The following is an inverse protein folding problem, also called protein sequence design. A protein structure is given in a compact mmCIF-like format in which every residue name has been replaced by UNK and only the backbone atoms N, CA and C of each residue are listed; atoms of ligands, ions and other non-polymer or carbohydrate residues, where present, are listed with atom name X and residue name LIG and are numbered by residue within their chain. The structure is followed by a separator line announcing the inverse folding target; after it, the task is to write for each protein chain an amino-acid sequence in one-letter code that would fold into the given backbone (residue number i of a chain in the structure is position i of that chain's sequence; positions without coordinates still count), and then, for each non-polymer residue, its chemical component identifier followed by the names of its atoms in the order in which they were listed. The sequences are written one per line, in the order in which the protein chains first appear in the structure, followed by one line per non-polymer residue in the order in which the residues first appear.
data_IF_968323906781
#
_entry.id   IF_968323906781
#
_cell.length_a   1.000
_cell.length_b   1.000
_cell.length_c   1.000
_cell.angle_alpha   90.00
_cell.angle_beta   90.00
_cell.angle_gamma   90.00
#
_symmetry.space_group_name_H-M   'P 1'
#
loop_
_entity.id
_entity.type
_entity.pdbx_description
1 polymer ?
#
# COMPACT_ATOMS: atom_id res chain seq x y z
N UNK A 1 27.88 -2.54 4.17
CA UNK A 1 27.93 -2.68 3.01
C UNK A 1 28.30 -4.45 2.54
N UNK A 2 27.68 -4.97 1.56
CA UNK A 2 28.07 -6.14 1.40
C UNK A 2 27.72 -5.48 -0.03
N UNK A 3 28.80 -5.36 -0.73
CA UNK A 3 29.20 -4.83 -2.27
C UNK A 3 29.98 -6.13 -2.12
N UNK A 4 29.63 -7.45 -3.44
CA UNK A 4 30.41 -8.27 -4.05
C UNK A 4 30.24 -7.93 -5.92
N UNK A 5 30.62 -7.40 -6.43
CA UNK A 5 31.15 -7.25 -7.93
C UNK A 5 29.65 -6.54 -8.48
N UNK A 6 30.05 -4.77 -8.42
CA UNK A 6 28.51 -3.88 -8.73
C UNK A 6 27.62 -4.07 -8.97
N UNK A 7 26.73 -4.91 -8.77
CA UNK A 7 25.48 -5.63 -8.78
C UNK A 7 24.87 -5.14 -7.42
N UNK A 8 24.13 -4.49 -7.08
CA UNK A 8 23.09 -3.67 -5.98
C UNK A 8 22.72 -5.33 -5.69
N UNK A 9 22.66 -5.80 -4.58
CA UNK A 9 21.82 -7.19 -3.80
C UNK A 9 20.35 -7.01 -4.49
N UNK A 10 19.78 -5.90 -4.67
CA UNK A 10 18.60 -5.52 -4.55
C UNK A 10 18.05 -5.05 -6.18
N UNK A 11 18.94 -5.56 -7.26
CA UNK A 11 18.08 -5.30 -8.60
C UNK A 11 17.71 -6.76 -8.37
N UNK A 12 16.10 -7.05 -8.79
CA UNK A 12 15.80 -8.11 -9.23
C UNK A 12 16.13 -7.96 -11.06
N UNK A 13 16.78 -9.28 -11.07
CA UNK A 13 16.71 -8.97 -13.03
C UNK A 13 15.74 -9.32 -14.06
N UNK A 14 14.70 -8.19 -14.00
CA UNK A 14 14.10 -8.74 -15.68
C UNK A 14 13.11 -7.11 -15.50
N UNK A 15 13.58 -6.38 -16.83
CA UNK A 15 13.25 -5.01 -17.68
C UNK A 15 11.99 -4.06 -16.54
N UNK A 16 12.46 -4.11 -15.34
CA UNK A 16 11.31 -3.39 -14.81
C UNK A 16 12.24 -2.67 -13.82
N UNK A 17 13.32 -2.46 -13.98
CA UNK A 17 14.71 -2.33 -12.87
C UNK A 17 14.51 -0.65 -12.41
N UNK A 18 13.24 -0.12 -12.59
CA UNK A 18 13.28 1.66 -12.08
C UNK A 18 12.25 1.80 -10.96
N UNK A 19 11.41 0.98 -10.09
CA UNK A 19 10.56 1.14 -9.35
C UNK A 19 10.73 0.42 -8.07
N UNK A 20 11.29 1.05 -7.11
CA UNK A 20 11.39 1.00 -5.61
C UNK A 20 10.19 0.71 -5.02
N UNK A 21 10.05 -0.78 -5.17
CA UNK A 21 9.12 -1.41 -4.03
C UNK A 21 9.53 -1.66 -2.65
N UNK A 22 9.63 -1.12 -2.34
CA UNK A 22 9.79 -1.47 -0.22
C UNK A 22 8.43 -0.52 0.27
N UNK A 23 8.03 -0.94 0.81
CA UNK A 23 7.41 -0.25 1.97
C UNK A 23 8.68 0.47 2.86
N UNK A 24 8.66 1.66 2.65
CA UNK A 24 10.11 2.17 3.40
C UNK A 24 9.68 1.72 4.82
N UNK A 25 8.72 1.57 5.63
CA UNK A 25 9.00 0.97 6.72
C UNK A 25 9.54 -0.46 6.98
N UNK A 26 9.76 -1.41 6.15
CA UNK A 26 10.59 -2.35 5.80
C UNK A 26 11.91 -2.00 5.82
N UNK A 27 12.32 -0.89 5.09
CA UNK A 27 13.72 -0.17 5.07
C UNK A 27 14.15 -0.04 6.72
N UNK A 28 12.92 0.67 7.10
CA UNK A 28 13.40 1.12 8.37
C UNK A 28 13.28 -0.19 9.24
N UNK A 29 12.87 -0.47 9.53
CA UNK A 29 12.89 -2.23 10.40
C UNK A 29 14.38 -3.05 10.22
N UNK A 30 14.29 -3.35 8.60
CA UNK A 30 15.98 -3.67 8.17
C UNK A 30 16.54 -2.95 8.36
N UNK A 31 17.03 -1.93 8.58
CA UNK A 31 17.83 -0.34 9.06
C UNK A 31 18.79 -0.96 10.53
N UNK A 32 17.69 -0.85 11.05
CA UNK A 32 17.06 -0.95 12.66
C UNK A 32 17.82 -2.14 13.35
N UNK A 33 18.24 -3.07 12.19
CA UNK A 33 19.06 -4.42 12.34
C UNK A 33 20.68 -4.41 11.89
N UNK A 34 21.17 -3.55 11.12
CA UNK A 34 22.42 -3.51 10.81
C UNK A 34 23.09 -2.14 10.91
N UNK A 35 22.27 -1.44 11.49
CA UNK A 35 22.49 -0.12 12.39
C UNK A 35 22.47 0.08 13.43
N UNK A 36 23.42 0.54 14.55
CA UNK A 36 22.61 1.35 16.01
C UNK A 36 21.84 2.32 15.95
N UNK A 37 21.19 2.58 15.07
CA UNK A 37 20.21 3.82 14.60
C UNK A 37 18.64 3.59 14.66
N UNK A 38 18.19 4.17 15.98
CA UNK A 38 17.02 3.51 16.08
C UNK A 38 16.07 5.08 15.47
N UNK A 39 15.74 4.48 14.17
CA UNK A 39 14.30 5.07 13.39
C UNK A 39 12.82 5.27 13.61
N UNK A 40 12.19 6.14 13.66
CA UNK A 40 10.92 6.15 13.82
C UNK A 40 10.71 6.60 12.73
N UNK A 41 9.18 6.34 12.23
CA UNK A 41 8.37 6.95 11.15
C UNK A 41 8.32 8.45 11.04
N UNK A 42 9.11 9.11 11.28
CA UNK A 42 9.55 10.49 10.86
C UNK A 42 10.11 11.15 9.86
N UNK A 43 9.52 12.67 9.42
CA UNK A 43 10.53 12.90 8.41
C UNK A 43 12.22 12.55 8.21
N UNK A 44 12.95 13.34 9.23
CA UNK A 44 14.02 13.56 9.42
C UNK A 44 14.64 11.93 9.25
N UNK A 45 13.84 10.87 9.88
CA UNK A 45 14.57 9.80 9.76
C UNK A 45 14.56 9.12 8.84
N UNK A 46 13.28 9.33 7.80
CA UNK A 46 13.15 9.15 6.33
C UNK A 46 13.98 9.34 5.62
N UNK A 47 14.57 10.80 5.89
CA UNK A 47 15.73 11.56 5.19
C UNK A 47 16.94 10.61 5.03
N UNK A 48 17.03 10.51 6.02
CA UNK A 48 18.37 9.57 6.88
C UNK A 48 18.82 7.87 5.94
N UNK A 49 17.35 7.49 6.02
CA UNK A 49 17.40 6.33 5.18
C UNK A 49 17.54 6.67 3.36
N UNK A 50 16.78 7.58 3.16
CA UNK A 50 16.81 7.80 1.75
C UNK A 50 18.45 8.31 1.11
N UNK A 51 18.90 8.84 2.09
CA UNK A 51 20.51 9.87 1.50
C UNK A 51 21.30 8.44 1.64
N UNK A 52 21.13 6.88 2.55
CA UNK A 52 21.73 6.14 2.84
C UNK A 52 21.55 5.52 1.85
N UNK A 53 20.51 5.38 1.37
CA UNK A 53 20.20 4.45 -0.26
C UNK A 53 20.81 5.00 -1.44
N UNK A 54 21.03 6.44 -0.61
CA UNK A 54 22.12 6.90 -2.33
C UNK A 54 20.42 7.45 -3.40
N UNK A 55 19.34 7.71 -2.90
CA UNK A 55 18.01 7.68 -3.66
C UNK A 55 18.50 8.65 -4.58
N UNK A 56 19.31 9.70 -4.78
CA UNK A 56 19.48 10.83 -6.02
C UNK A 56 20.03 10.42 -6.68
N UNK A 57 20.82 9.54 -6.77
CA UNK A 57 22.14 8.97 -7.78
C UNK A 57 20.90 7.70 -8.94
N UNK A 58 20.08 7.42 -8.12
CA UNK A 58 19.07 6.37 -8.81
C UNK A 58 17.64 6.91 -9.30
N UNK A 59 17.11 7.26 -8.41
CA UNK A 59 15.88 8.44 -8.49
C UNK A 59 14.91 7.56 -9.33
N UNK A 60 14.50 5.99 -8.61
CA UNK A 60 13.53 5.64 -8.72
C UNK A 60 12.42 5.94 -8.58
N UNK A 61 11.51 5.43 -9.10
CA UNK A 61 9.92 5.37 -9.12
C UNK A 61 9.34 4.82 -7.56
N UNK A 62 8.74 5.61 -6.69
CA UNK A 62 8.40 5.22 -5.38
C UNK A 62 6.85 4.78 -5.65
N UNK A 63 6.56 3.38 -5.42
CA UNK A 63 4.77 3.06 -4.53
C UNK A 63 4.94 2.93 -3.33
N UNK A 64 4.21 3.73 -2.69
CA UNK A 64 4.71 2.98 -1.03
C UNK A 64 2.53 3.88 -0.41
N UNK A 65 2.36 3.33 0.69
CA UNK A 65 1.63 3.99 1.20
C UNK A 65 1.60 5.26 1.51
N UNK A 66 -0.23 6.08 1.39
CA UNK A 66 0.00 7.56 1.35
C UNK A 66 0.20 8.50 2.71
N UNK A 67 0.19 7.73 3.65
CA UNK A 67 1.26 7.86 5.08
C UNK A 67 2.68 8.41 4.86
N UNK A 68 3.19 7.18 4.16
CA UNK A 68 4.84 7.54 3.54
C UNK A 68 4.98 8.50 2.78
N UNK A 69 4.03 8.41 1.30
CA UNK A 69 4.07 9.50 0.45
C UNK A 69 4.04 10.87 1.20
N UNK A 70 3.17 11.12 2.36
CA UNK A 70 2.90 12.77 3.34
C UNK A 70 4.47 12.68 3.89
N UNK A 71 5.52 11.69 4.23
CA UNK A 71 6.74 12.13 4.88
C UNK A 71 7.55 12.46 3.98
N UNK A 72 7.57 11.54 2.74
CA UNK A 72 8.06 11.80 1.24
C UNK A 72 8.41 13.44 1.09
N UNK A 73 6.63 13.50 1.21
CA UNK A 73 6.71 15.25 0.54
C UNK A 73 6.55 16.36 1.51
N UNK A 74 6.95 15.53 2.93
CA UNK A 74 6.80 16.54 3.96
C UNK A 74 5.92 17.33 4.54
N UNK A 75 4.81 16.78 3.86
CA UNK A 75 3.34 16.91 4.51
C UNK A 75 2.87 16.41 6.06
N UNK A 76 1.99 17.13 7.02
CA UNK A 76 1.78 16.73 7.98
C UNK A 76 0.93 15.60 8.25
N UNK A 77 0.89 14.30 9.36
CA UNK A 77 -0.06 13.61 9.53
C UNK A 77 -1.62 13.69 9.90
N UNK A 78 -1.92 12.73 9.56
CA UNK A 78 -3.44 12.89 10.07
C UNK A 78 -4.62 13.37 9.64
N UNK A 79 -5.55 14.11 9.87
CA UNK A 79 -7.18 14.15 9.22
C UNK A 79 -6.69 16.05 8.54
N UNK A 80 -6.03 16.14 7.79
CA UNK A 80 -5.67 17.55 7.18
C UNK A 80 -6.70 18.25 6.34
N UNK A 81 -6.57 19.47 6.53
CA UNK A 81 -7.61 19.95 5.38
C UNK A 81 -7.30 19.74 3.91
N UNK A 82 -5.92 19.75 3.26
CA UNK A 82 -5.67 19.69 2.06
C UNK A 82 -4.98 18.56 2.11
N UNK A 83 -5.14 17.44 1.83
CA UNK A 83 -4.32 15.88 2.14
C UNK A 83 -3.77 15.83 0.98
N UNK A 84 -4.72 15.72 -0.37
CA UNK A 84 -3.63 15.86 -1.49
C UNK A 84 -2.47 16.29 -1.92
N UNK A 85 -1.72 16.24 -2.44
CA UNK A 85 -0.41 16.33 -2.67
C UNK A 85 -0.43 16.52 -4.70
N UNK A 86 -1.49 16.62 -4.95
CA UNK A 86 -1.51 16.87 -6.29
C UNK A 86 -2.21 18.45 -6.68
N UNK A 87 -3.36 18.85 -5.58
CA UNK A 87 -4.18 19.66 -5.50
C UNK A 87 -4.44 20.26 -4.31
N UNK A 88 -5.84 21.57 -4.79
CA UNK A 88 -5.54 22.05 -3.20
C UNK A 88 -7.16 21.71 -2.70
N UNK A 89 -7.29 19.79 -2.67
CA UNK A 89 -8.61 19.61 -2.50
C UNK A 89 -8.69 19.57 -0.91
N UNK A 90 -10.00 20.30 -0.42
CA UNK A 90 -10.27 20.63 0.82
C UNK A 90 -11.34 19.49 1.57
N UNK A 91 -10.85 18.58 2.23
CA UNK A 91 -11.27 17.35 2.45
C UNK A 91 -12.48 17.77 3.45
N UNK A 92 -12.32 19.15 4.05
CA UNK A 92 -13.30 19.07 4.76
C UNK A 92 -14.97 20.17 4.41
N UNK A 93 -14.59 19.96 3.16
CA UNK A 93 -15.89 21.08 2.46
C UNK A 93 -16.90 19.36 1.22
N UNK A 94 -17.12 19.19 2.34
CA UNK A 94 -18.03 18.14 1.65
C UNK A 94 -19.17 17.88 0.83
N UNK A 95 -19.78 18.81 1.20
CA UNK A 95 -20.70 19.48 0.39
C UNK A 95 -20.43 19.38 -1.76
N UNK A 96 -19.33 19.75 -1.45
CA UNK A 96 -18.47 19.93 -2.67
C UNK A 96 -17.46 18.98 -3.42
N UNK A 97 -17.04 17.47 -2.14
CA UNK A 97 -17.19 16.42 -3.03
C UNK A 97 -17.00 16.44 -4.32
N UNK A 98 -18.59 15.59 -4.34
CA UNK A 98 -19.46 14.75 -5.57
C UNK A 98 -19.59 16.14 -6.83
N UNK A 99 -18.98 17.30 -6.43
CA UNK A 99 -19.53 18.64 -7.51
C UNK A 99 -18.54 18.93 -8.63
N UNK A 100 -17.72 19.44 -7.32
CA UNK A 100 -16.14 19.74 -7.85
C UNK A 100 -15.09 18.81 -8.04
N UNK A 101 -15.45 18.21 -9.18
CA UNK A 101 -14.19 17.50 -9.70
C UNK A 101 -12.64 18.20 -9.80
N UNK A 102 -12.54 19.77 -10.37
CA UNK A 102 -11.39 20.63 -10.37
C UNK A 102 -11.40 21.25 -9.34
N UNK A 103 -9.72 20.65 -8.74
CA UNK A 103 -9.27 21.48 -7.63
C UNK A 103 -7.93 22.86 -7.59
N UNK A 104 -7.83 23.96 -7.47
CA UNK A 104 -6.78 24.49 -7.77
C UNK A 104 -5.40 23.83 -7.37
N UNK A 105 -4.31 23.84 -7.94
CA UNK A 105 -3.32 23.05 -8.59
C UNK A 105 -2.43 23.42 -7.13
N UNK A 106 -1.61 22.58 -6.81
CA UNK A 106 -0.66 22.44 -5.86
C UNK A 106 0.69 22.73 -6.05
N UNK A 107 1.16 24.08 -6.62
CA UNK A 107 2.04 24.32 -7.38
C UNK A 107 3.42 24.28 -6.62
N UNK A 108 3.77 24.59 -5.32
CA UNK A 108 4.94 24.31 -4.21
C UNK A 108 4.28 23.28 -3.22
N UNK A 109 5.67 22.61 -2.95
CA UNK A 109 5.75 21.96 -1.77
C UNK A 109 6.71 22.85 -0.38
N UNK A 110 6.91 23.58 -0.77
CA UNK A 110 8.20 24.76 0.17
C UNK A 110 7.53 24.57 1.83
N UNK A 111 7.90 24.14 2.94
CA UNK A 111 8.01 24.45 4.15
C UNK A 111 7.42 25.53 4.74
N UNK A 112 6.05 25.74 4.87
CA UNK A 112 5.07 26.79 5.80
C UNK A 112 3.88 26.51 4.13
N UNK A 113 3.96 26.03 3.39
CA UNK A 113 2.62 25.65 2.66
C UNK A 113 1.54 25.04 2.79
N UNK A 114 0.49 25.50 2.91
CA UNK A 114 -0.83 24.71 3.60
C UNK A 114 -0.67 22.87 3.36
N UNK A 115 -0.59 22.06 4.37
CA UNK A 115 -0.44 21.23 4.98
C UNK A 115 0.61 20.62 4.44
N UNK A 116 2.47 21.29 4.25
CA UNK A 116 3.63 21.00 4.16
C UNK A 116 4.54 22.03 5.52
N UNK A 117 4.87 20.51 5.98
CA UNK A 117 5.94 21.26 7.25
C UNK A 117 7.44 21.52 7.29
N UNK A 118 7.80 20.54 5.93
CA UNK A 118 8.82 19.99 5.86
C UNK A 118 9.51 20.18 4.27
N UNK A 119 10.33 20.38 3.97
CA UNK A 119 10.66 20.13 2.26
C UNK A 119 10.62 19.01 1.86
N UNK A 120 10.13 18.63 0.80
CA UNK A 120 10.20 17.35 0.39
C UNK A 120 11.63 17.16 0.42
N UNK A 121 11.34 15.03 0.69
CA UNK A 121 12.43 14.68 0.23
C UNK A 121 13.05 14.09 -0.82
N UNK A 122 11.78 13.64 -1.66
CA UNK A 122 11.61 13.35 -3.26
C UNK A 122 10.65 13.94 -3.75
N UNK A 123 11.10 14.17 -5.51
CA UNK A 123 10.32 14.61 -6.26
C UNK A 123 8.51 14.50 -6.51
N UNK A 124 7.52 14.76 -6.40
CA UNK A 124 6.07 14.85 -6.59
C UNK A 124 6.18 14.10 -7.88
N UNK A 125 6.76 14.03 -9.18
CA UNK A 125 6.51 12.98 -10.25
C UNK A 125 6.93 11.71 -10.15
N UNK A 126 8.03 11.24 -9.00
CA UNK A 126 8.45 10.16 -8.73
C UNK A 126 7.33 9.28 -8.07
N UNK A 127 6.17 9.80 -7.60
CA UNK A 127 5.38 9.00 -6.88
C UNK A 127 4.06 8.56 -7.40
N UNK A 128 3.82 7.01 -7.44
CA UNK A 128 2.71 6.64 -8.11
C UNK A 128 2.00 6.20 -7.15
N UNK A 129 0.53 6.24 -7.69
CA UNK A 129 -0.24 5.73 -6.78
C UNK A 129 -0.82 4.33 -6.25
N UNK A 130 -0.36 4.05 -4.67
CA UNK A 130 -0.23 2.30 -4.58
C UNK A 130 -1.29 1.58 -4.55
N UNK A 131 -1.69 0.82 -5.93
CA UNK A 131 -3.10 0.04 -5.95
C UNK A 131 -3.94 -0.25 -5.06
N UNK A 132 -2.69 -1.12 -4.50
CA UNK A 132 -3.24 -2.35 -3.47
C UNK A 132 -4.05 -1.47 -2.17
N UNK A 133 -3.41 0.16 -1.83
CA UNK A 133 -4.07 0.67 -0.72
C UNK A 133 -4.96 1.95 -1.28
N UNK A 134 -4.97 1.87 -2.54
CA UNK A 134 -6.74 2.61 -3.06
C UNK A 134 -7.62 1.63 -3.36
N UNK A 135 -7.98 0.01 -3.76
CA UNK A 135 -8.58 -1.32 -3.53
C UNK A 135 -9.04 -1.22 -1.95
N UNK A 136 -7.86 -1.01 -1.04
CA UNK A 136 -8.65 -1.00 0.20
C UNK A 136 -9.29 0.07 1.10
N UNK A 137 -9.11 1.28 0.41
CA UNK A 137 -9.50 2.48 0.81
C UNK A 137 -10.95 2.52 0.25
N UNK A 138 -11.23 1.46 -1.04
CA UNK A 138 -12.53 1.85 -1.80
C UNK A 138 -13.40 0.78 -1.05
N UNK A 139 -13.03 0.11 -0.71
CA UNK A 139 -13.61 -1.24 0.15
C UNK A 139 -14.09 -0.64 1.83
N UNK A 140 -13.41 -0.15 1.97
CA UNK A 140 -13.36 0.90 3.62
C UNK A 140 -14.58 1.84 3.13
N UNK A 141 -14.46 2.62 2.36
CA UNK A 141 -16.18 3.21 1.97
C UNK A 141 -16.84 2.83 1.70
N UNK A 142 -17.21 1.65 1.09
CA UNK A 142 -18.03 0.81 0.63
C UNK A 142 -18.78 -0.02 1.90
N UNK A 143 -18.21 -0.34 2.66
CA UNK A 143 -18.69 -1.14 3.97
C UNK A 143 -19.07 0.16 5.11
N UNK A 144 -17.93 1.02 5.07
CA UNK A 144 -18.93 2.27 5.91
C UNK A 144 -20.14 2.89 5.23
N UNK A 145 -20.75 2.61 4.37
CA UNK A 145 -22.02 3.13 3.57
C UNK A 145 -23.26 2.10 3.82
N UNK A 146 -22.75 0.61 4.08
CA UNK A 146 -23.85 -0.23 4.31
C UNK A 146 -24.40 0.24 5.54
N UNK A 147 -26.34 -0.47 5.73
CA UNK A 147 -26.60 -0.04 6.87
C UNK A 147 -26.01 -1.51 7.84
N UNK A 148 -25.95 -0.98 8.91
CA UNK A 148 -25.54 -2.30 9.72
C UNK A 148 -26.96 -3.24 10.32
N UNK A 149 -28.20 -2.48 10.10
CA UNK A 149 -29.04 -3.51 10.19
C UNK A 149 -29.78 -4.48 9.00
N UNK A 150 -28.98 -3.89 7.82
CA UNK A 150 -29.34 -5.04 6.74
C UNK A 150 -28.65 -6.12 6.89
N UNK A 151 -29.34 -7.20 5.50
CA UNK A 151 -28.67 -8.25 5.31
C UNK A 151 -27.29 -8.15 4.69
N UNK A 152 -27.26 -7.87 4.19
CA UNK A 152 -26.10 -7.66 3.77
C UNK A 152 -24.61 -7.55 4.81
N UNK A 153 -24.77 -6.65 5.68
CA UNK A 153 -24.00 -6.42 6.56
C UNK A 153 -23.84 -7.59 7.97
N UNK A 154 -25.12 -7.82 7.81
CA UNK A 154 -24.75 -9.35 8.52
C UNK A 154 -24.19 -10.22 7.93
N UNK A 155 -24.41 -10.29 6.57
CA UNK A 155 -23.73 -11.13 6.34
C UNK A 155 -22.08 -11.11 6.32
N UNK A 156 -21.75 -10.00 6.13
CA UNK A 156 -20.07 -9.50 6.52
C UNK A 156 -19.54 -9.89 7.94
N UNK A 157 -20.64 -9.83 9.09
CA UNK A 157 -19.76 -10.39 10.38
C UNK A 157 -19.99 -11.70 10.38
N UNK A 158 -20.90 -12.30 9.59
CA UNK A 158 -21.18 -14.43 9.48
C UNK A 158 -19.91 -14.18 8.91
N UNK A 159 -19.59 -14.13 7.80
CA UNK A 159 -18.17 -14.54 7.04
C UNK A 159 -16.50 -14.73 7.32
N UNK A 160 -16.64 -13.49 8.55
CA UNK A 160 -15.33 -12.87 9.17
C UNK A 160 -15.32 -13.37 10.60
N UNK A 161 -16.02 -14.28 11.42
CA UNK A 161 -15.76 -14.58 12.69
C UNK A 161 -14.53 -13.76 13.71
N UNK A 162 -13.15 -13.81 13.11
CA UNK A 162 -12.09 -13.75 13.63
C UNK A 162 -12.10 -11.76 13.48
N UNK A 163 -12.88 -11.68 12.78
CA UNK A 163 -12.72 -10.02 12.66
C UNK A 163 -14.18 -9.30 13.62
N UNK A 164 -13.75 -8.37 14.72
CA UNK A 164 -14.30 -7.55 15.63
C UNK A 164 -15.54 -6.75 14.89
N UNK A 165 -16.43 -6.41 15.20
CA UNK A 165 -17.72 -6.22 14.75
C UNK A 165 -16.99 -4.75 14.19
N UNK A 166 -16.50 -3.69 15.32
CA UNK A 166 -15.96 -2.84 14.97
C UNK A 166 -14.97 -2.45 13.84
N UNK A 167 -13.83 -3.28 13.66
CA UNK A 167 -13.38 -3.55 12.19
C UNK A 167 -13.95 -3.89 10.59
N UNK A 168 -15.22 -4.68 11.41
CA UNK A 168 -15.91 -4.93 9.93
C UNK A 168 -16.81 -3.35 9.76
N UNK A 169 -17.42 -3.02 10.86
CA UNK A 169 -17.79 -1.35 10.73
C UNK A 169 -17.24 -0.75 10.00
N UNK A 170 -15.65 -0.35 10.59
CA UNK A 170 -15.00 0.71 10.32
C UNK A 170 -14.52 0.01 8.81
N UNK A 171 -14.50 -0.86 7.83
CA UNK A 171 -14.29 -1.32 6.96
C UNK A 171 -12.97 -1.23 7.00
N UNK A 172 -12.45 -2.25 7.73
CA UNK A 172 -10.96 -2.74 7.60
C UNK A 172 -11.09 -4.26 7.03
N UNK A 173 -10.34 -4.41 5.97
CA UNK A 173 -10.11 -5.63 5.37
C UNK A 173 -8.94 -5.73 5.10
N UNK A 174 -8.29 -6.80 4.72
CA UNK A 174 -7.01 -7.22 3.86
C UNK A 174 -7.50 -7.68 2.38
N UNK A 175 -6.99 -7.36 1.88
CA UNK A 175 -6.54 -8.10 0.39
C UNK A 175 -7.12 -9.54 0.02
N UNK A 176 -6.81 -10.66 0.81
CA UNK A 176 -7.28 -12.04 0.85
C UNK A 176 -9.00 -11.69 1.23
N UNK A 177 -9.24 -11.44 2.05
CA UNK A 177 -10.78 -11.22 2.46
C UNK A 177 -11.63 -10.48 1.48
N UNK A 178 -11.00 -9.72 0.89
CA UNK A 178 -11.95 -8.51 0.02
C UNK A 178 -11.76 -9.85 -1.31
N UNK A 179 -10.77 -10.44 -1.51
CA UNK A 179 -10.98 -11.90 -2.62
C UNK A 179 -11.74 -12.32 -2.61
N UNK A 180 -12.13 -13.22 -1.37
CA UNK A 180 -13.25 -13.65 -0.57
C UNK A 180 -14.70 -13.69 -1.00
N UNK A 181 -14.52 -12.27 -0.38
CA UNK A 181 -15.89 -11.55 -0.59
C UNK A 181 -16.38 -12.05 -2.30
N UNK A 182 -15.48 -11.07 -2.91
CA UNK A 182 -15.89 -10.82 -4.55
C UNK A 182 -16.31 -12.45 -5.01
N UNK A 183 -15.50 -13.13 -4.73
CA UNK A 183 -16.35 -14.59 -5.03
C UNK A 183 -17.11 -15.03 -4.50
N UNK A 184 -17.84 -15.25 -3.49
CA UNK A 184 -19.19 -14.84 -2.44
C UNK A 184 -20.05 -14.73 -3.16
N UNK A 185 -20.32 -15.88 -4.00
CA UNK A 185 -22.43 -15.25 -4.93
C UNK A 185 -23.20 -15.35 -3.34
N UNK A 186 -23.41 -15.57 -2.38
CA UNK A 186 -24.29 -14.99 -1.19
C UNK A 186 -24.18 -14.47 -1.11
N UNK A 187 -23.22 -13.23 -0.85
CA UNK A 187 -22.75 -12.67 -0.15
C UNK A 187 -23.35 -10.84 -1.20
N UNK A 188 -23.79 -11.33 -2.94
CA UNK A 188 -24.32 -10.60 -3.69
C UNK A 188 -26.05 -10.83 -3.24
N UNK A 189 -26.16 -12.15 -2.85
CA UNK A 189 -27.93 -12.17 -2.93
C UNK A 189 -28.25 -11.62 -1.56
N UNK A 190 -27.56 -11.08 -0.69
CA UNK A 190 -27.78 -10.55 0.27
C UNK A 190 -28.19 -8.92 0.40
N UNK A 191 -27.68 -8.70 -0.35
CA UNK A 191 -27.45 -6.98 -0.91
C UNK A 191 -29.12 -6.29 -1.55
N UNK A 192 -29.43 -5.35 -0.96
CA UNK A 192 -30.57 -4.27 -1.10
C UNK A 192 -29.81 -4.06 -3.20
N UNK A 193 -30.65 -3.29 -3.91
CA UNK A 193 -30.58 -3.16 -5.46
C UNK A 193 -29.34 -2.27 -5.19
N UNK A 194 -29.63 -1.18 -4.69
CA UNK A 194 -28.29 0.04 -4.14
C UNK A 194 -27.28 0.02 -3.93
N UNK A 195 -27.01 -1.18 -3.19
CA UNK A 195 -25.43 -2.19 -2.44
C UNK A 195 -25.22 -3.20 -3.58
N UNK A 196 -25.65 -3.49 -4.18
CA UNK A 196 -25.49 -4.73 -4.88
C UNK A 196 -24.89 -3.96 -6.33
N UNK A 197 -25.18 -2.80 -6.98
CA UNK A 197 -25.33 -1.88 -7.96
C UNK A 197 -23.65 -1.26 -7.37
N UNK A 198 -23.47 -0.50 -6.87
CA UNK A 198 -22.25 -0.17 -6.34
C UNK A 198 -21.13 -1.28 -5.74
N UNK A 199 -21.54 -2.50 -5.09
CA UNK A 199 -20.48 -3.26 -5.66
C UNK A 199 -20.12 -3.81 -6.35
N UNK A 200 -21.13 -4.40 -7.22
CA UNK A 200 -20.78 -4.86 -8.80
C UNK A 200 -19.81 -3.94 -9.79
N UNK A 201 -20.02 -2.73 -9.45
CA UNK A 201 -18.96 -1.55 -10.01
C UNK A 201 -17.99 -1.56 -9.33
N UNK A 202 -18.09 -1.41 -8.14
CA UNK A 202 -16.34 -1.87 -7.10
C UNK A 202 -15.53 -3.02 -7.96
N UNK A 203 -16.31 -4.00 -7.94
CA UNK A 203 -16.05 -5.59 -8.45
C UNK A 203 -15.46 -4.81 -10.27
N UNK A 204 -16.17 -4.57 -11.18
CA UNK A 204 -15.35 -4.11 -12.02
C UNK A 204 -13.71 -3.67 -12.15
N UNK A 205 -13.83 -2.35 -11.50
CA UNK A 205 -12.89 -1.35 -11.49
C UNK A 205 -11.25 -2.52 -10.60
N UNK A 206 -12.14 -3.30 -9.24
CA UNK A 206 -11.04 -4.20 -9.06
C UNK A 206 -10.23 -5.13 -10.58
N UNK A 207 -11.53 -5.72 -10.83
CA UNK A 207 -10.57 -6.90 -12.19
C UNK A 207 -10.09 -5.83 -13.08
N UNK A 208 -10.87 -4.81 -13.73
CA UNK A 208 -10.61 -4.24 -15.04
C UNK A 208 -9.82 -2.76 -14.98
N UNK A 209 -9.34 -2.49 -13.69
CA UNK A 209 -8.68 -1.61 -13.76
C UNK A 209 -7.47 -1.58 -12.56
N UNK A 210 -7.56 -1.73 -11.68
CA UNK A 210 -6.67 -2.09 -10.06
C UNK A 210 -5.78 -3.68 -10.56
N UNK A 211 -6.46 -4.16 -11.71
CA UNK A 211 -5.43 -5.71 -11.94
C UNK A 211 -4.25 -5.47 -12.44
N UNK A 212 -3.53 -6.33 -13.16
CA UNK A 212 -2.52 -6.29 -13.94
C UNK A 212 -2.01 -5.24 -14.97
N UNK A 213 -3.13 -5.25 -15.94
CA UNK A 213 -3.86 -4.21 -17.43
C UNK A 213 -4.97 -3.63 -16.94
N UNK A 214 -4.73 -1.97 -16.96
CA UNK A 214 -5.87 -1.05 -17.33
C UNK A 214 -6.77 -2.04 -18.83
N UNK A 215 -8.23 -2.07 -18.45
CA UNK A 215 -9.29 -2.13 -19.79
C UNK A 215 -9.01 -0.72 -20.23
N UNK A 216 -9.25 -0.69 -21.86
CA UNK A 216 -9.45 0.46 -22.58
C UNK A 216 -10.93 1.06 -22.31
N UNK A 217 -11.63 0.77 -21.70
CA UNK A 217 -12.77 1.27 -21.37
C UNK A 217 -12.94 1.91 -19.55
N UNK A 218 -11.40 1.68 -18.97
CA UNK A 218 -11.75 1.59 -17.52
C UNK A 218 -12.41 2.80 -16.90
N UNK A 219 -12.37 4.12 -17.75
CA UNK A 219 -12.58 5.43 -17.21
C UNK A 219 -14.17 5.57 -16.75
N UNK A 220 -14.93 4.85 -17.93
CA UNK A 220 -16.22 4.32 -17.77
C UNK A 220 -16.35 3.66 -16.58
N UNK A 221 -16.08 2.60 -16.38
CA UNK A 221 -15.62 1.92 -14.99
C UNK A 221 -15.80 2.30 -13.82
N UNK A 222 -14.75 3.17 -13.65
CA UNK A 222 -14.23 4.19 -12.77
C UNK A 222 -15.48 5.09 -12.66
N UNK A 223 -15.74 5.90 -13.82
CA UNK A 223 -17.32 6.64 -13.73
C UNK A 223 -18.34 6.00 -12.79
N UNK A 224 -19.08 4.95 -13.40
CA UNK A 224 -19.58 4.26 -12.53
C UNK A 224 -19.57 3.64 -11.69
N UNK A 225 -18.48 3.30 -11.12
CA UNK A 225 -18.25 3.21 -9.62
C UNK A 225 -18.46 4.59 -8.77
N UNK A 226 -17.82 5.22 -9.13
CA UNK A 226 -17.92 6.42 -8.46
C UNK A 226 -19.17 7.07 -8.23
N UNK A 227 -20.37 6.72 -9.42
CA UNK A 227 -21.75 6.79 -9.71
C UNK A 227 -22.37 6.05 -8.38
N UNK A 228 -21.99 5.16 -8.40
CA UNK A 228 -22.47 4.34 -7.49
C UNK A 228 -22.56 4.31 -5.90
N UNK A 229 -20.95 4.74 -5.72
CA UNK A 229 -20.70 5.17 -4.54
C UNK A 229 -21.39 6.41 -3.60
N UNK A 230 -21.43 7.26 -4.53
CA UNK A 230 -22.13 8.95 -4.50
C UNK A 230 -23.54 8.21 -3.99
N UNK A 231 -24.35 7.73 -5.05
CA UNK A 231 -25.77 7.23 -4.63
C UNK A 231 -25.64 6.40 -3.09
N UNK A 232 -24.69 5.56 -3.03
CA UNK A 232 -24.54 4.66 -1.46
C UNK A 232 -24.60 5.32 -0.60
N UNK A 233 -23.99 6.78 -0.86
CA UNK A 233 -23.66 7.66 0.42
C UNK A 233 -22.43 7.46 1.08
N UNK A 234 -21.19 6.98 0.06
CA UNK A 234 -20.19 6.73 0.31
C UNK A 234 -19.21 8.44 0.54
N UNK A 235 -18.34 8.48 1.99
CA UNK A 235 -17.65 9.26 1.70
C UNK A 235 -16.58 9.56 0.64
N UNK A 236 -16.22 10.70 0.38
CA UNK A 236 -15.50 10.87 -0.59
C UNK A 236 -14.06 10.69 0.08
N UNK A 237 -13.39 9.84 0.51
CA UNK A 237 -12.21 9.72 0.86
C UNK A 237 -11.03 9.93 -0.17
N UNK A 238 -9.66 10.86 0.72
CA UNK A 238 -8.46 10.98 -0.45
C UNK A 238 -8.43 9.85 -1.92
N UNK A 239 -8.36 8.43 -1.50
CA UNK A 239 -8.14 7.56 -2.53
C UNK A 239 -9.39 7.59 -3.17
N UNK A 240 -10.62 7.73 -3.19
CA UNK A 240 -11.80 8.07 -4.18
C UNK A 240 -11.89 9.63 -4.66
N UNK A 241 -11.34 10.37 -3.96
CA UNK A 241 -10.81 11.99 -4.64
C UNK A 241 -9.63 11.81 -5.65
N UNK A 242 -8.21 10.56 -5.49
CA UNK A 242 -7.63 10.53 -6.60
C UNK A 242 -8.22 9.79 -7.49
N UNK A 243 -9.29 9.11 -7.75
CA UNK A 243 -10.18 8.37 -8.78
C UNK A 243 -10.94 9.39 -9.58
N UNK A 244 -11.51 10.10 -8.61
CA UNK A 244 -12.06 11.43 -9.36
C UNK A 244 -11.72 12.33 -9.96
N UNK A 245 -10.62 12.74 -9.34
CA UNK A 245 -9.80 13.97 -9.93
C UNK A 245 -8.60 13.81 -10.58
N UNK A 246 -7.85 12.45 -10.22
CA UNK A 246 -6.56 12.15 -10.65
C UNK A 246 -6.07 10.81 -11.79
N UNK A 247 -7.63 10.68 -12.57
CA UNK A 247 -7.49 9.41 -12.97
C UNK A 247 -6.08 9.05 -13.89
N UNK A 248 -5.78 10.45 -14.47
CA UNK A 248 -5.04 10.49 -15.26
C UNK A 248 -3.38 10.08 -15.03
N UNK A 249 -3.36 10.31 -13.93
CA UNK A 249 -1.89 10.01 -13.08
C UNK A 249 -1.64 8.54 -12.97
N UNK A 250 -2.77 7.70 -12.92
CA UNK A 250 -2.39 6.20 -12.79
C UNK A 250 -1.46 5.55 -13.72
N UNK A 251 -0.37 4.82 -13.55
CA UNK A 251 0.29 4.33 -15.35
C UNK A 251 -0.37 3.25 -15.41
N UNK A 252 -0.12 2.96 -16.93
CA UNK A 252 -1.12 1.90 -17.75
C UNK A 252 -0.98 0.73 -17.11
N UNK A 253 -0.08 0.14 -16.53
CA UNK A 253 0.43 -0.81 -16.10
C UNK A 253 0.57 -1.47 -14.05
N UNK A 254 -0.26 -1.24 -13.78
CA UNK A 254 -0.98 -1.17 -12.22
C UNK A 254 0.05 -2.41 -11.39
N UNK A 255 -0.01 -3.76 -12.10
CA UNK A 255 0.44 -4.84 -11.77
C UNK A 255 1.52 -4.76 -11.52
N UNK A 256 2.64 -4.05 -12.49
CA UNK A 256 3.57 -3.74 -12.29
C UNK A 256 4.43 -2.89 -11.23
N UNK A 257 3.47 -2.11 -10.63
CA UNK A 257 3.56 -0.87 -9.39
C UNK A 257 3.05 -1.85 -8.14
N UNK A 258 2.46 -2.76 -7.74
CA UNK A 258 1.90 -3.53 -6.73
C UNK A 258 2.57 -3.29 -5.74
N UNK A 259 2.21 -2.94 -4.32
CA UNK A 259 2.78 -2.81 -2.64
C UNK A 259 1.85 -4.16 -2.68
N UNK A 260 1.18 -4.67 -2.96
CA UNK A 260 1.13 -6.14 -2.82
C UNK A 260 2.45 -6.98 -2.44
N UNK A 261 3.59 -7.18 -3.06
CA UNK A 261 4.83 -8.01 -2.43
C UNK A 261 5.23 -6.91 -1.26
N UNK A 262 4.97 -5.87 -1.33
CA UNK A 262 5.60 -5.31 0.31
C UNK A 262 4.77 -6.04 1.28
N UNK A 263 3.94 -6.36 0.90
CA UNK A 263 2.34 -6.58 2.18
C UNK A 263 2.76 -8.60 2.65
N UNK A 264 3.09 -8.65 1.44
CA UNK A 264 3.75 -10.37 1.04
C UNK A 264 4.94 -10.81 2.12
N UNK A 265 5.75 -9.34 2.14
CA UNK A 265 7.30 -9.49 2.75
C UNK A 265 6.80 -9.61 4.32
N UNK A 266 6.04 -8.65 4.76
CA UNK A 266 5.50 -8.70 6.11
C UNK A 266 4.88 -9.91 6.89
N UNK A 267 4.08 -10.30 6.11
CA UNK A 267 3.81 -11.84 6.35
C UNK A 267 4.93 -12.75 6.49
N UNK A 268 5.75 -12.86 5.53
CA UNK A 268 7.03 -13.96 5.46
C UNK A 268 8.00 -13.40 6.46
N UNK A 269 7.96 -12.06 7.07
CA UNK A 269 8.40 -11.85 8.19
C UNK A 269 8.14 -12.27 9.42
N UNK A 270 7.06 -12.08 9.60
CA UNK A 270 5.92 -12.28 10.91
C UNK A 270 6.55 -13.59 11.25
N UNK A 271 6.15 -14.51 10.05
CA UNK A 271 6.58 -16.48 10.09
C UNK A 271 7.79 -16.67 10.46
N UNK A 272 8.86 -15.36 10.18
CA UNK A 272 10.52 -15.67 10.51
C UNK A 272 10.36 -15.59 12.16
N UNK A 273 9.87 -14.37 12.38
CA UNK A 273 9.84 -13.75 13.82
C UNK A 273 9.81 -14.99 15.14
N UNK A 274 8.53 -14.99 14.22
CA UNK A 274 7.88 -16.51 15.50
C UNK A 274 8.47 -17.56 15.63
N UNK A 275 9.40 -18.16 14.02
CA UNK A 275 10.42 -18.96 14.09
C UNK A 275 11.36 -18.70 15.29
N UNK A 276 11.67 -17.68 15.21
CA UNK A 276 12.78 -16.88 16.36
C UNK A 276 12.54 -16.50 17.37
N UNK A 277 11.52 -17.00 18.13
CA UNK A 277 10.51 -16.20 18.68
C UNK A 277 10.71 -15.21 19.58
N UNK A 278 10.63 -14.47 18.73
CA UNK A 278 10.45 -12.57 18.55
C UNK A 278 11.68 -11.78 18.51
N UNK A 279 12.96 -13.33 18.63
CA UNK A 279 14.63 -12.42 18.43
C UNK A 279 14.56 -11.71 16.57
N UNK A 280 15.00 -10.46 17.07
CA UNK A 280 14.95 -9.51 16.07
C UNK A 280 16.98 -9.33 15.87
N UNK A 281 17.37 -10.08 15.30
CA UNK A 281 19.01 -9.89 14.85
C UNK A 281 19.57 -10.28 13.86
N UNK A 282 21.07 -9.99 13.54
CA UNK A 282 21.49 -10.04 12.25
C UNK A 282 21.88 -11.36 11.63
N UNK A 283 21.03 -12.47 12.45
CA UNK A 283 21.31 -14.07 12.49
C UNK A 283 20.10 -14.53 11.39
N UNK A 284 19.03 -14.15 12.20
CA UNK A 284 17.42 -14.47 11.57
C UNK A 284 17.27 -13.45 10.03
N UNK A 285 17.97 -12.21 10.34
CA UNK A 285 17.72 -11.69 8.59
C UNK A 285 18.54 -12.20 7.61
N UNK A 286 19.60 -12.48 7.94
CA UNK A 286 21.11 -13.22 6.79
C UNK A 286 19.83 -14.86 6.46
N UNK A 287 19.38 -15.31 7.61
CA UNK A 287 18.32 -16.79 7.01
C UNK A 287 17.47 -16.34 6.32
N UNK A 288 16.39 -15.45 6.64
CA UNK A 288 15.63 -14.80 6.00
C UNK A 288 15.60 -14.24 3.95
N UNK A 289 17.28 -13.76 4.11
CA UNK A 289 17.79 -13.51 2.57
C UNK A 289 18.22 -14.68 1.93
N UNK A 290 19.00 -15.37 3.13
CA UNK A 290 19.00 -16.80 2.66
C UNK A 290 17.98 -17.24 1.83
N UNK A 291 16.82 -17.34 2.68
CA UNK A 291 15.45 -17.98 2.10
C UNK A 291 15.04 -17.77 0.89
N UNK A 292 15.26 -16.26 0.42
CA UNK A 292 15.01 -15.67 -0.71
C UNK A 292 15.97 -16.26 -2.19
N UNK A 293 17.14 -16.10 -1.40
CA UNK A 293 18.09 -16.55 -2.50
C UNK A 293 17.64 -18.05 -2.98
N UNK A 294 17.53 -18.94 -1.99
CA UNK A 294 17.54 -20.50 -2.42
C UNK A 294 16.59 -20.63 -3.60
N UNK A 295 15.23 -19.98 -2.97
CA UNK A 295 13.62 -19.84 -4.34
C UNK A 295 13.87 -19.75 -5.72
N UNK A 296 15.04 -18.94 -5.96
CA UNK A 296 15.43 -18.43 -7.05
C UNK A 296 15.77 -19.49 -8.08
N UNK A 297 14.89 -19.91 -8.88
CA UNK A 297 14.86 -21.24 -9.81
C UNK A 297 16.05 -21.59 -10.53
N UNK A 298 17.22 -20.71 -10.78
CA UNK A 298 18.44 -20.99 -11.44
C UNK A 298 19.74 -21.45 -11.31
N UNK A 299 19.88 -21.53 -9.74
CA UNK A 299 21.03 -22.24 -8.94
C UNK A 299 20.61 -23.28 -8.55
N UNK A 300 21.15 -24.48 -8.41
CA UNK A 300 21.04 -25.54 -7.39
C UNK A 300 22.37 -25.58 -6.35
N UNK A 301 21.69 -25.10 -5.08
CA UNK A 301 22.82 -24.95 -3.98
C UNK A 301 22.86 -26.10 -3.18
N UNK A 302 24.03 -27.01 -3.27
CA UNK A 302 24.27 -27.80 -2.28
C UNK A 302 25.10 -27.27 -0.64
N UNK A 303 24.04 -27.77 0.16
CA UNK A 303 24.87 -27.19 1.93
C UNK A 303 26.24 -27.74 2.45
N UNK A 304 26.99 -27.19 2.49
CA UNK A 304 28.01 -27.43 3.08
C UNK A 304 27.80 -26.98 5.01
N UNK A 305 27.44 -28.15 5.40
CA UNK A 305 27.32 -28.06 7.37
C UNK A 305 28.82 -27.91 7.97
N UNK A 306 29.11 -27.26 8.46
CA UNK A 306 30.12 -26.97 9.54
C UNK A 306 29.37 -27.52 10.29
N UNK A 307 29.61 -28.40 11.10
CA UNK A 307 29.33 -28.73 12.54
C UNK A 307 30.29 -28.98 13.01
N UNK A 308 30.28 -28.01 14.15
CA UNK A 308 30.95 -27.57 15.43
C UNK A 308 30.84 -28.78 16.07
N UNK A 309 31.47 -30.06 16.78
CA UNK A 309 31.26 -30.57 17.49
C UNK A 309 31.36 -29.83 19.12
N UNK A 310 30.56 -29.49 19.68
CA UNK A 310 30.33 -29.81 21.08
C UNK A 310 30.81 -31.21 21.94
N UNK A 311 31.99 -30.86 22.62
CA UNK A 311 32.50 -31.95 23.19
C UNK A 311 32.34 -31.24 24.72
N UNK A 312 31.15 -31.89 25.58
CA UNK A 312 31.08 -31.38 27.28
C UNK A 312 32.62 -31.56 28.00
N UNK A 313 33.57 -31.16 28.24
CA UNK A 313 34.44 -31.39 29.12
C UNK A 313 34.04 -31.84 30.36
N UNK A 314 34.81 -33.30 30.97
CA UNK A 314 33.71 -34.17 31.67
C UNK A 314 34.24 -33.39 33.00
#
# INVERSE_FOLDING_TARGET
MIQENGDCFWTVPSAASSVFFYTMEMFMELFQLVTPLVLKEQHDDIRIVMDLLGYHDHNWIICVDLKMVSFLLGQQKGYTKFPCYLCMWDSRAREKHWIQKEWPLRETFQAGMPNVTHDPIVSRDKIVFPPLHIKLGLMKQFVKALNPDNESFHHLVYTFPALSYDKIKAGVFDGPQIRTLIRDKNFIQKMNVREKAAWLSFVDVIQNFLGNRKAPNYEMLVSKMLSGFRDLGCNMSIKVHFLYSHLDKFPENLGAVSDEQGERFHQDLMTVEERYQGRWDRHMMADYCWGIKRDCPHKAYKRRSYKRKFCPDL
#
